data_IF_853446042131
#
_entry.id   IF_853446042131
#
_cell.length_a   1.000
_cell.length_b   1.000
_cell.length_c   1.000
_cell.angle_alpha   90.00
_cell.angle_beta   90.00
_cell.angle_gamma   90.00
#
_symmetry.space_group_name_H-M   'P 1'
#
loop_
_entity.id
_entity.type
_entity.pdbx_description
1 polymer ?
#
# COMPACT_ATOMS: atom_id res chain seq x y z
N UNK A 1 19.98 68.83 24.64
CA UNK A 1 19.01 69.98 25.84
C UNK A 1 19.38 71.04 24.45
N UNK A 2 20.29 71.87 23.88
CA UNK A 2 20.13 72.82 22.78
C UNK A 2 19.45 72.96 21.59
N UNK A 3 19.08 71.72 20.84
CA UNK A 3 18.36 71.40 19.86
C UNK A 3 16.64 70.98 20.05
N UNK A 4 16.37 71.01 21.25
CA UNK A 4 15.28 71.17 21.13
C UNK A 4 14.57 72.20 21.72
N UNK A 5 15.59 73.18 22.31
CA UNK A 5 15.85 74.72 22.69
C UNK A 5 15.70 75.96 21.27
N UNK A 6 16.39 75.41 20.33
CA UNK A 6 16.09 75.74 19.17
C UNK A 6 14.45 75.76 18.36
N UNK A 7 13.83 75.09 18.29
CA UNK A 7 12.31 75.06 18.18
C UNK A 7 11.66 75.90 18.85
N UNK A 8 11.92 75.90 20.23
CA UNK A 8 11.01 76.88 20.98
C UNK A 8 11.41 78.43 21.11
N UNK A 9 12.99 78.79 20.87
CA UNK A 9 13.38 80.19 20.25
C UNK A 9 12.59 80.76 18.85
N UNK A 10 12.21 80.13 18.10
CA UNK A 10 11.04 80.74 16.83
C UNK A 10 9.64 81.61 17.61
N UNK A 11 9.71 80.81 18.36
CA UNK A 11 8.17 81.52 18.82
C UNK A 11 8.35 82.78 19.73
N UNK A 12 9.68 82.91 20.23
CA UNK A 12 9.92 84.22 21.13
C UNK A 12 9.61 85.69 20.17
N UNK A 13 9.21 86.08 20.83
CA UNK A 13 9.11 87.46 20.14
C UNK A 13 9.62 88.46 19.58
N UNK A 14 11.52 88.35 19.87
CA UNK A 14 12.50 88.44 19.19
C UNK A 14 13.25 87.61 18.48
N UNK A 15 13.32 87.23 17.25
CA UNK A 15 14.22 86.07 16.23
C UNK A 15 15.38 86.06 16.90
N UNK A 16 16.24 85.18 17.45
CA UNK A 16 17.57 85.34 17.89
C UNK A 16 18.50 84.28 17.15
N UNK A 17 19.72 84.90 16.03
CA UNK A 17 19.81 84.10 15.36
C UNK A 17 20.88 83.21 16.04
N UNK A 18 20.46 82.14 15.74
CA UNK A 18 21.46 80.73 16.29
C UNK A 18 22.61 79.92 15.44
N UNK A 19 23.54 80.76 15.88
CA UNK A 19 24.58 80.08 15.66
C UNK A 19 25.10 78.53 16.39
N UNK A 20 25.65 77.46 15.88
CA UNK A 20 25.16 76.33 16.78
C UNK A 20 26.00 76.84 17.96
N UNK A 21 25.46 76.72 19.17
CA UNK A 21 26.01 76.42 20.69
C UNK A 21 26.87 75.25 20.23
N UNK A 22 26.27 74.51 19.94
CA UNK A 22 26.88 73.22 19.63
C UNK A 22 28.43 72.57 19.26
N UNK A 23 28.75 73.88 18.50
CA UNK A 23 30.16 74.35 17.71
C UNK A 23 31.04 75.25 18.84
N UNK A 24 29.88 75.83 19.71
CA UNK A 24 31.09 77.14 20.47
C UNK A 24 31.32 76.30 21.50
N UNK A 25 30.71 75.20 22.11
CA UNK A 25 30.82 74.38 23.34
C UNK A 25 31.77 73.22 23.02
N UNK A 26 31.55 72.76 21.62
CA UNK A 26 32.51 71.46 21.63
C UNK A 26 34.33 72.72 21.60
N UNK A 27 34.57 73.37 20.93
CA UNK A 27 35.62 74.42 21.00
C UNK A 27 35.64 74.68 22.30
N UNK A 28 35.34 74.94 23.11
CA UNK A 28 35.38 75.30 24.63
C UNK A 28 35.57 74.15 25.28
N UNK A 29 35.02 72.96 25.10
CA UNK A 29 35.48 72.10 25.56
C UNK A 29 36.96 71.46 24.92
N UNK A 30 37.03 71.66 23.95
CA UNK A 30 38.55 71.29 23.57
C UNK A 30 39.85 72.27 23.77
N UNK A 31 39.32 73.51 23.86
CA UNK A 31 40.29 74.28 24.48
C UNK A 31 40.52 73.72 26.29
N UNK A 32 39.42 73.56 27.10
CA UNK A 32 39.39 73.78 28.25
C UNK A 32 40.04 71.97 28.33
N UNK A 33 40.45 70.85 27.57
CA UNK A 33 40.74 69.58 27.59
C UNK A 33 42.23 70.01 27.24
N UNK A 34 42.61 70.54 26.26
CA UNK A 34 43.82 71.28 26.03
C UNK A 34 44.50 71.66 27.04
N UNK A 35 43.90 72.65 27.76
CA UNK A 35 44.91 73.26 29.15
C UNK A 35 44.71 72.27 30.31
N UNK A 36 43.50 71.45 30.10
CA UNK A 36 43.70 70.62 31.92
C UNK A 36 44.84 69.37 31.68
N UNK A 37 45.13 69.06 29.94
CA UNK A 37 46.72 68.28 29.77
C UNK A 37 47.87 69.38 30.05
N UNK A 38 47.68 70.25 30.03
CA UNK A 38 49.15 71.41 29.77
C UNK A 38 50.03 71.13 29.41
N UNK A 39 50.51 69.63 28.81
CA UNK A 39 51.31 69.25 27.61
C UNK A 39 50.63 69.23 26.36
N UNK A 40 51.04 69.79 25.19
CA UNK A 40 52.83 70.42 24.86
C UNK A 40 52.17 72.30 25.36
N UNK A 41 53.50 72.67 26.15
CA UNK A 41 53.47 74.01 26.32
C UNK A 41 52.73 75.09 24.81
N UNK A 42 53.07 74.61 23.64
CA UNK A 42 52.93 75.29 22.66
C UNK A 42 50.97 75.73 22.36
N UNK A 43 50.73 74.16 22.33
CA UNK A 43 48.87 74.15 22.45
C UNK A 43 48.40 75.15 23.81
N UNK A 44 49.00 74.80 25.16
CA UNK A 44 48.11 75.57 25.83
C UNK A 44 48.66 77.03 26.14
N UNK A 45 49.87 77.52 25.64
CA UNK A 45 49.81 78.90 25.25
C UNK A 45 49.31 79.51 24.21
N UNK A 46 48.70 78.77 23.09
CA UNK A 46 48.22 78.69 21.72
C UNK A 46 46.50 78.97 22.83
N UNK A 47 45.63 78.10 23.33
CA UNK A 47 45.05 77.55 24.11
C UNK A 47 44.48 79.25 25.39
N UNK A 48 45.84 79.75 25.68
CA UNK A 48 45.74 81.14 26.68
C UNK A 48 45.20 82.30 26.18
N UNK A 49 46.10 82.54 24.85
CA UNK A 49 45.98 83.09 24.00
C UNK A 49 45.15 83.52 23.06
N UNK A 50 44.13 82.41 22.93
CA UNK A 50 42.87 82.83 22.17
C UNK A 50 41.82 83.93 22.91
N UNK A 51 41.34 84.49 22.16
CA UNK A 51 40.52 85.37 22.76
C UNK A 51 39.08 84.45 22.67
N UNK A 52 38.32 84.89 24.18
CA UNK A 52 37.46 84.05 24.71
C UNK A 52 35.77 84.76 24.03
N UNK A 53 36.05 85.59 23.21
CA UNK A 53 34.67 86.29 22.83
C UNK A 53 33.61 85.54 22.20
N UNK A 54 34.01 84.65 21.73
CA UNK A 54 32.95 83.49 21.20
C UNK A 54 31.95 82.73 22.65
N UNK A 55 32.94 82.72 23.33
CA UNK A 55 32.18 81.98 25.08
C UNK A 55 31.19 83.15 25.28
N UNK A 56 31.84 84.35 25.64
CA UNK A 56 31.33 85.62 26.10
C UNK A 56 29.72 85.84 25.23
N UNK A 57 29.87 85.90 24.27
CA UNK A 57 28.90 86.15 23.15
C UNK A 57 27.67 85.33 23.42
N UNK A 58 28.19 83.90 23.28
CA UNK A 58 27.09 82.84 23.95
C UNK A 58 26.58 82.90 25.30
N UNK A 59 27.38 83.31 26.01
CA UNK A 59 26.96 83.79 27.86
C UNK A 59 25.85 84.47 27.89
N UNK A 60 26.31 85.50 26.88
CA UNK A 60 25.17 86.87 26.80
C UNK A 60 24.06 86.47 26.22
N UNK A 61 24.17 85.52 25.10
CA UNK A 61 22.77 84.88 24.27
C UNK A 61 22.09 84.26 25.36
N UNK A 62 22.55 83.33 25.94
CA UNK A 62 22.05 82.32 26.70
C UNK A 62 21.17 83.48 28.64
N UNK A 63 21.83 84.43 28.63
CA UNK A 63 21.39 85.23 29.23
C UNK A 63 20.11 85.78 28.52
N UNK A 64 20.12 86.39 27.30
CA UNK A 64 18.86 87.08 26.68
C UNK A 64 17.88 86.12 26.75
N UNK A 65 18.25 85.10 26.26
CA UNK A 65 17.29 83.52 26.08
C UNK A 65 16.65 83.56 27.55
N UNK A 66 17.54 83.38 28.43
CA UNK A 66 17.20 82.97 29.91
C UNK A 66 15.99 84.10 30.38
N UNK A 67 16.25 85.60 30.17
CA UNK A 67 15.49 86.66 30.48
C UNK A 67 14.64 86.81 29.95
N UNK A 68 14.30 86.18 28.27
CA UNK A 68 13.33 86.03 27.26
C UNK A 68 12.54 85.03 27.73
N UNK A 69 12.72 83.72 28.25
CA UNK A 69 11.97 82.58 28.82
C UNK A 69 11.59 83.06 30.25
N UNK A 70 11.71 83.70 30.89
CA UNK A 70 11.35 84.04 32.46
C UNK A 70 10.32 85.14 32.13
N UNK A 71 10.35 85.78 31.16
CA UNK A 71 9.58 86.91 30.81
C UNK A 71 8.09 86.42 29.74
N UNK A 72 8.41 85.33 29.95
CA UNK A 72 7.06 84.29 29.10
C UNK A 72 5.97 84.94 30.67
N UNK A 73 4.68 84.61 29.86
CA UNK A 73 3.97 84.66 31.02
C UNK A 73 3.69 83.35 31.62
N UNK A 74 3.64 83.15 32.54
CA UNK A 74 3.33 81.65 33.48
C UNK A 74 2.05 81.18 32.95
N UNK A 75 2.21 80.09 32.77
CA UNK A 75 0.77 79.26 32.22
C UNK A 75 -0.22 79.75 32.96
N UNK A 76 -1.33 80.73 32.22
CA UNK A 76 -2.69 80.84 33.49
C UNK A 76 -3.43 79.88 33.17
N UNK A 77 -4.35 79.53 34.67
CA UNK A 77 -5.51 78.69 34.73
C UNK A 77 -6.17 78.21 33.60
N UNK A 78 -6.44 79.38 33.00
CA UNK A 78 -6.85 79.02 31.15
C UNK A 78 -6.34 77.96 30.68
N UNK A 79 -4.46 78.26 30.35
CA UNK A 79 -4.00 78.06 29.24
C UNK A 79 -3.65 75.74 29.85
N UNK A 80 -3.99 76.15 31.69
CA UNK A 80 -3.98 74.47 31.85
C UNK A 80 -5.35 74.12 31.81
N UNK A 81 -6.27 74.64 31.91
CA UNK A 81 -7.77 74.18 31.69
C UNK A 81 -8.00 73.63 30.59
N UNK A 82 -7.42 74.39 29.59
CA UNK A 82 -7.40 74.20 27.65
C UNK A 82 -6.59 73.02 27.57
N UNK A 83 -5.25 72.78 27.86
CA UNK A 83 -4.56 71.63 27.68
C UNK A 83 -5.12 70.43 28.20
N UNK A 84 -5.55 70.77 29.85
CA UNK A 84 -6.50 69.23 30.46
C UNK A 84 -7.90 69.21 29.04
N UNK A 85 -8.51 70.27 28.66
CA UNK A 85 -9.39 69.78 27.88
C UNK A 85 -8.73 69.13 26.51
N UNK A 86 -8.05 69.41 26.26
CA UNK A 86 -7.00 69.16 24.98
C UNK A 86 -7.02 67.24 25.16
N UNK A 87 -6.37 67.09 26.07
CA UNK A 87 -5.72 65.59 26.12
C UNK A 87 -7.29 64.78 26.70
N UNK A 88 -7.95 65.52 27.61
CA UNK A 88 -9.29 64.61 28.03
C UNK A 88 -10.15 64.43 26.73
N UNK A 89 -10.39 65.25 25.64
CA UNK A 89 -10.51 64.72 24.18
C UNK A 89 -9.97 63.98 23.64
N UNK A 90 -8.67 64.22 23.11
CA UNK A 90 -7.80 63.32 22.65
C UNK A 90 -8.05 61.49 23.05
N UNK A 91 -8.09 61.86 24.20
CA UNK A 91 -8.64 60.50 25.22
C UNK A 91 -9.60 60.13 25.01
N UNK A 92 -10.91 60.53 25.09
CA UNK A 92 -12.08 60.44 24.59
C UNK A 92 -12.25 59.87 23.16
N UNK A 93 -11.64 60.40 22.20
CA UNK A 93 -11.61 60.04 20.85
C UNK A 93 -10.95 58.57 20.41
N UNK A 94 -9.87 58.24 21.64
CA UNK A 94 -9.31 57.18 21.51
C UNK A 94 -9.63 55.69 22.13
N UNK A 95 -10.56 56.27 23.12
CA UNK A 95 -11.57 55.53 23.56
C UNK A 95 -12.80 55.25 22.62
N UNK A 96 -12.92 56.10 22.68
CA UNK A 96 -14.25 56.17 21.38
C UNK A 96 -14.17 55.14 20.28
N UNK A 97 -12.98 55.20 19.40
CA UNK A 97 -12.78 54.57 18.51
C UNK A 97 -12.05 52.66 18.86
N UNK A 98 -11.17 52.79 20.14
CA UNK A 98 -10.62 51.52 20.70
C UNK A 98 -12.38 50.98 20.53
N UNK A 99 -13.40 51.41 21.43
CA UNK A 99 -14.97 50.83 21.82
C UNK A 99 -15.41 49.99 20.38
N UNK A 100 -15.35 50.89 19.05
CA UNK A 100 -15.95 50.28 18.29
C UNK A 100 -15.19 49.34 17.48
N UNK A 101 -14.05 49.62 17.54
CA UNK A 101 -13.21 48.62 16.75
C UNK A 101 -13.15 46.77 18.49
N UNK A 102 -13.56 47.10 19.50
CA UNK A 102 -13.77 45.88 20.01
C UNK A 102 -15.26 45.89 19.80
N UNK A 103 -16.12 46.25 19.53
CA UNK A 103 -17.57 46.20 19.22
C UNK A 103 -17.33 45.25 17.78
N UNK A 104 -16.79 45.71 16.54
CA UNK A 104 -16.34 45.25 15.65
C UNK A 104 -15.89 43.37 15.78
N UNK A 105 -14.77 43.55 16.62
CA UNK A 105 -14.30 42.57 17.11
C UNK A 105 -15.20 41.11 17.70
N UNK A 106 -15.22 41.40 18.53
CA UNK A 106 -16.38 40.88 19.27
C UNK A 106 -17.50 40.22 18.42
N UNK A 107 -17.91 40.77 17.70
CA UNK A 107 -19.21 40.53 16.38
C UNK A 107 -18.42 39.36 15.65
N UNK A 108 -17.66 39.67 15.30
CA UNK A 108 -16.61 38.83 14.40
C UNK A 108 -16.66 37.69 15.02
N UNK A 109 -15.76 37.91 16.34
CA UNK A 109 -15.63 36.55 17.28
C UNK A 109 -16.58 35.33 17.24
N UNK A 110 -17.95 36.47 17.98
CA UNK A 110 -19.07 35.70 17.80
C UNK A 110 -19.15 34.73 17.11
N UNK A 111 -19.66 35.56 15.59
CA UNK A 111 -19.63 34.58 14.23
C UNK A 111 -18.79 34.10 14.29
N UNK A 112 -17.49 33.56 14.33
CA UNK A 112 -16.78 32.90 14.19
C UNK A 112 -16.53 31.77 15.16
N UNK A 113 -17.26 32.15 16.19
CA UNK A 113 -17.59 30.78 16.86
C UNK A 113 -18.52 30.11 16.85
N UNK A 114 -19.99 30.78 16.43
CA UNK A 114 -20.74 29.99 15.75
C UNK A 114 -20.86 28.76 14.61
N UNK A 115 -20.03 29.41 13.78
CA UNK A 115 -19.80 28.98 12.50
C UNK A 115 -19.09 27.93 12.85
N UNK A 116 -17.78 27.79 13.64
CA UNK A 116 -17.04 26.56 14.24
C UNK A 116 -18.05 25.51 14.74
N UNK A 117 -18.58 26.27 15.28
CA UNK A 117 -19.81 25.42 16.45
C UNK A 117 -20.36 24.49 15.15
N UNK A 118 -21.42 25.61 14.57
CA UNK A 118 -22.22 24.80 13.83
C UNK A 118 -21.71 23.64 12.29
N UNK A 119 -20.16 24.40 12.43
CA UNK A 119 -19.30 23.01 11.60
C UNK A 119 -18.84 21.89 12.29
N UNK A 120 -18.51 21.71 13.22
CA UNK A 120 -18.37 20.65 14.17
C UNK A 120 -19.77 20.03 14.45
N UNK A 121 -20.70 20.07 14.80
CA UNK A 121 -22.11 19.77 14.96
C UNK A 121 -22.41 18.84 13.64
N UNK A 122 -22.09 19.57 12.86
CA UNK A 122 -22.90 19.02 11.69
C UNK A 122 -21.98 18.31 10.77
N UNK A 123 -20.43 18.07 10.85
CA UNK A 123 -19.70 17.09 10.15
C UNK A 123 -19.55 16.37 11.24
N UNK A 124 -19.84 16.25 12.51
CA UNK A 124 -19.75 14.84 13.59
C UNK A 124 -20.80 14.37 13.33
N UNK A 125 -22.08 15.05 13.38
CA UNK A 125 -23.56 14.35 12.88
C UNK A 125 -23.37 13.30 11.51
N UNK A 126 -22.68 13.86 10.25
CA UNK A 126 -22.39 13.55 9.03
C UNK A 126 -21.66 12.34 9.28
N UNK A 127 -20.75 12.17 10.00
CA UNK A 127 -19.33 11.06 10.40
C UNK A 127 -20.11 9.99 11.17
N UNK A 128 -21.21 10.36 12.08
CA UNK A 128 -21.62 8.92 12.59
C UNK A 128 -22.29 8.18 12.44
N UNK A 129 -23.33 9.23 11.23
CA UNK A 129 -24.20 8.66 10.22
C UNK A 129 -23.08 7.35 9.53
N UNK A 130 -22.59 8.07 8.96
CA UNK A 130 -21.30 6.67 8.02
C UNK A 130 -20.46 5.67 9.00
N UNK A 131 -20.29 6.30 9.97
CA UNK A 131 -19.93 5.00 10.69
C UNK A 131 -20.82 3.95 11.22
N UNK A 132 -21.96 4.35 11.86
CA UNK A 132 -23.11 3.41 12.05
C UNK A 132 -23.64 2.41 10.84
N UNK A 133 -23.46 3.35 9.42
CA UNK A 133 -23.85 2.45 8.54
C UNK A 133 -22.64 1.34 7.97
N UNK A 134 -21.56 1.69 8.15
CA UNK A 134 -20.11 1.27 8.09
C UNK A 134 -20.08 0.06 8.84
N UNK A 135 -20.66 0.26 10.34
CA UNK A 135 -20.54 -0.68 11.00
C UNK A 135 -21.69 -1.90 11.41
N UNK A 136 -22.98 -1.15 10.50
CA UNK A 136 -24.09 -2.68 10.32
C UNK A 136 -23.38 -3.46 9.10
N UNK A 137 -23.27 -2.75 8.02
CA UNK A 137 -22.44 -4.04 6.73
C UNK A 137 -21.46 -4.73 7.12
N UNK A 138 -20.12 -3.82 7.98
CA UNK A 138 -19.36 -4.82 8.29
C UNK A 138 -19.59 -5.77 9.26
N UNK A 139 -20.49 -5.95 10.33
CA UNK A 139 -21.17 -6.56 11.19
C UNK A 139 -21.74 -7.89 10.72
N UNK A 140 -22.34 -7.60 9.32
CA UNK A 140 -22.86 -8.89 8.38
C UNK A 140 -21.87 -9.55 7.60
N UNK A 141 -20.76 -8.74 6.78
CA UNK A 141 -19.68 -9.56 5.88
C UNK A 141 -19.05 -10.70 6.88
N UNK A 142 -18.81 -10.00 7.98
CA UNK A 142 -17.81 -10.92 9.04
C UNK A 142 -18.89 -12.29 9.31
N UNK A 143 -19.79 -11.98 9.54
CA UNK A 143 -20.80 -12.95 10.04
C UNK A 143 -20.83 -13.86 9.01
N UNK A 144 -21.27 -13.40 8.03
CA UNK A 144 -21.14 -14.29 6.43
C UNK A 144 -19.88 -15.01 6.12
N UNK A 145 -18.90 -14.27 6.85
CA UNK A 145 -16.89 -14.90 6.63
C UNK A 145 -17.03 -16.13 7.52
N UNK A 146 -17.57 -15.90 8.77
CA UNK A 146 -17.12 -16.47 10.22
C UNK A 146 -18.64 -16.96 11.02
N UNK A 147 -19.21 -17.43 10.40
CA UNK A 147 -20.43 -17.72 11.07
C UNK A 147 -20.47 -19.01 11.71
N UNK A 148 -19.90 -19.92 11.15
CA UNK A 148 -19.74 -21.28 11.83
C UNK A 148 -19.00 -20.89 13.41
N UNK A 149 -18.52 -19.85 13.87
CA UNK A 149 -17.47 -19.70 15.17
C UNK A 149 -18.33 -18.35 15.78
N UNK A 150 -18.49 -17.57 15.10
CA UNK A 150 -18.93 -16.50 15.23
C UNK A 150 -19.97 -15.66 14.58
N UNK A 151 -21.16 -16.31 14.62
CA UNK A 151 -22.66 -15.84 14.15
C UNK A 151 -23.23 -14.75 14.94
N UNK A 152 -22.77 -14.41 16.26
CA UNK A 152 -22.98 -13.58 17.22
C UNK A 152 -22.06 -12.07 17.23
N UNK A 153 -21.38 -12.05 16.06
CA UNK A 153 -20.59 -11.33 16.24
C UNK A 153 -20.84 -9.27 16.18
N UNK A 154 -20.48 -8.71 17.52
CA UNK A 154 -20.90 -7.71 17.38
C UNK A 154 -19.19 -6.41 17.73
N UNK A 155 -19.88 -5.26 16.59
CA UNK A 155 -18.84 -4.25 16.39
C UNK A 155 -19.11 -2.97 16.81
N UNK A 156 -18.28 -2.34 17.39
CA UNK A 156 -18.68 -0.52 17.68
C UNK A 156 -17.41 0.20 17.21
N UNK A 157 -17.94 0.93 16.81
CA UNK A 157 -16.78 2.05 15.57
C UNK A 157 -17.52 4.10 16.92
N UNK A 158 -16.21 3.82 17.67
CA UNK A 158 -16.73 5.10 19.35
C UNK A 158 -16.16 5.75 18.04
N UNK A 159 -16.24 7.14 17.94
CA UNK A 159 -15.64 8.11 17.50
C UNK A 159 -15.25 9.04 18.81
N UNK A 160 -13.91 9.76 18.60
CA UNK A 160 -13.44 10.35 19.23
C UNK A 160 -12.23 11.72 18.67
N UNK A 161 -12.02 12.92 19.19
CA UNK A 161 -11.28 13.68 18.63
C UNK A 161 -10.27 13.10 18.07
N UNK A 162 -10.35 13.26 16.68
CA UNK A 162 -8.94 12.61 15.58
C UNK A 162 -8.81 11.30 15.27
N UNK A 163 -9.37 10.47 16.22
CA UNK A 163 -9.66 9.40 16.04
C UNK A 163 -10.94 8.54 16.42
N UNK A 164 -10.98 7.59 16.15
CA UNK A 164 -12.18 6.19 15.92
C UNK A 164 -11.29 4.87 16.44
N UNK A 165 -12.06 4.82 17.59
CA UNK A 165 -11.93 3.65 18.40
C UNK A 165 -12.82 2.54 17.63
N UNK A 166 -12.55 1.16 17.43
CA UNK A 166 -12.24 0.35 16.65
C UNK A 166 -12.42 -1.06 17.84
N UNK A 167 -13.40 -1.37 18.52
CA UNK A 167 -13.92 -2.33 18.79
C UNK A 167 -14.56 -3.72 18.75
N UNK A 168 -14.14 -5.05 18.90
CA UNK A 168 -15.05 -6.13 18.42
C UNK A 168 -15.69 -6.89 20.02
N UNK A 169 -16.72 -7.25 19.92
CA UNK A 169 -17.58 -8.20 20.64
C UNK A 169 -16.65 -9.78 20.82
N UNK A 170 -16.30 -10.30 22.10
CA UNK A 170 -15.35 -11.32 21.63
C UNK A 170 -15.93 -12.07 22.95
N UNK A 171 -16.89 -13.47 22.15
CA UNK A 171 -17.61 -14.21 22.97
C UNK A 171 -18.81 -13.66 24.24
N UNK A 172 -19.16 -12.17 23.66
CA UNK A 172 -20.29 -11.97 24.45
C UNK A 172 -18.86 -11.52 25.97
N UNK A 173 -17.64 -11.34 26.21
CA UNK A 173 -17.22 -11.12 27.12
C UNK A 173 -16.47 -9.75 27.27
N UNK A 174 -17.50 -8.62 26.51
CA UNK A 174 -17.37 -7.32 26.07
C UNK A 174 -15.98 -6.95 24.95
N UNK A 175 -16.17 -5.69 24.77
CA UNK A 175 -15.36 -4.74 22.94
C UNK A 175 -14.00 -5.09 23.38
N UNK A 176 -13.22 -5.06 22.91
CA UNK A 176 -11.62 -4.61 22.60
C UNK A 176 -11.38 -4.73 21.33
N UNK A 177 -10.32 -4.02 21.24
CA UNK A 177 -9.44 -4.27 20.18
C UNK A 177 -9.35 -5.16 19.20
N UNK A 178 -9.57 -5.26 17.59
CA UNK A 178 -9.10 -6.56 17.17
C UNK A 178 -7.90 -7.56 16.94
N UNK A 179 -6.70 -6.91 17.76
CA UNK A 179 -5.26 -7.59 17.92
C UNK A 179 -5.43 -7.56 19.37
N UNK A 180 -6.26 -7.91 20.23
CA UNK A 180 -6.56 -8.09 21.34
C UNK A 180 -6.47 -9.78 21.77
N UNK A 181 -7.68 -10.63 20.59
CA UNK A 181 -7.75 -11.67 21.46
C UNK A 181 -8.09 -12.19 19.74
N UNK A 182 -8.18 -11.65 18.36
CA UNK A 182 -8.40 -12.64 17.32
C UNK A 182 -7.00 -13.09 16.68
N UNK A 183 -6.92 -14.25 16.17
CA UNK A 183 -6.02 -14.19 15.25
C UNK A 183 -5.70 -13.18 14.22
N UNK A 184 -4.67 -13.52 13.62
CA UNK A 184 -4.14 -12.93 12.19
C UNK A 184 -5.32 -13.07 11.49
N UNK A 185 -5.40 -14.28 10.90
CA UNK A 185 -6.80 -14.60 9.76
C UNK A 185 -7.99 -14.33 10.00
N UNK A 186 -8.38 -13.86 11.12
CA UNK A 186 -9.15 -12.97 11.67
C UNK A 186 -9.28 -11.88 11.23
N UNK A 187 -8.30 -11.10 11.56
CA UNK A 187 -7.86 -9.95 11.43
C UNK A 187 -7.51 -9.02 9.98
N UNK A 188 -7.54 -10.02 9.13
CA UNK A 188 -7.12 -9.72 7.94
C UNK A 188 -8.54 -9.89 7.21
N UNK A 189 -9.68 -10.67 7.93
CA UNK A 189 -11.34 -10.91 7.30
C UNK A 189 -12.17 -9.88 7.72
N UNK A 190 -11.48 -9.17 8.75
CA UNK A 190 -12.27 -7.96 9.43
C UNK A 190 -11.82 -6.79 8.43
N UNK A 191 -10.80 -6.71 8.19
CA UNK A 191 -10.13 -5.35 7.56
C UNK A 191 -10.96 -5.52 6.28
N UNK A 192 -10.77 -6.94 5.24
CA UNK A 192 -11.64 -7.17 4.27
C UNK A 192 -12.96 -6.41 4.30
N UNK A 193 -13.43 -6.87 5.32
CA UNK A 193 -15.35 -6.65 5.43
C UNK A 193 -15.19 -5.36 5.76
N UNK A 194 -14.31 -4.36 5.98
CA UNK A 194 -14.56 -3.18 6.95
C UNK A 194 -14.25 -2.21 5.80
N UNK A 195 -13.13 -2.87 4.56
CA UNK A 195 -12.63 -2.50 2.76
C UNK A 195 -13.56 -2.48 1.93
N UNK A 196 -14.76 -3.34 2.22
CA UNK A 196 -16.03 -3.78 1.18
C UNK A 196 -17.44 -2.87 1.81
N UNK A 197 -17.75 -2.70 3.20
CA UNK A 197 -18.63 -2.05 3.30
C UNK A 197 -18.26 -0.45 3.55
N UNK A 198 -17.64 0.05 3.39
CA UNK A 198 -16.57 1.39 3.08
C UNK A 198 -17.01 1.53 1.36
N UNK A 199 -16.19 0.55 0.83
CA UNK A 199 -16.63 0.76 -0.47
C UNK A 199 -18.40 0.92 -1.37
N UNK A 200 -18.84 -0.13 -0.71
CA UNK A 200 -20.31 -0.18 -1.05
C UNK A 200 -20.69 1.02 -0.32
N UNK A 201 -20.86 1.99 0.85
CA UNK A 201 -21.27 2.58 1.20
C UNK A 201 -20.88 3.84 0.26
N UNK A 202 -19.56 4.09 0.36
CA UNK A 202 -19.05 5.45 -0.34
C UNK A 202 -19.27 5.53 -2.56
N UNK A 203 -19.37 4.13 -3.08
CA UNK A 203 -19.37 3.94 -4.23
C UNK A 203 -20.98 3.62 -4.53
N UNK A 204 -21.28 2.69 -4.09
CA UNK A 204 -22.75 1.89 -3.69
C UNK A 204 -22.79 1.30 -5.28
N UNK A 205 -23.78 1.37 -6.12
CA UNK A 205 -23.64 0.57 -7.00
C UNK A 205 -22.23 1.25 -8.43
N UNK A 206 -21.89 1.93 -8.00
CA UNK A 206 -20.55 2.47 -9.05
C UNK A 206 -19.39 1.90 -8.33
N UNK A 207 -19.53 1.09 -7.62
CA UNK A 207 -18.22 0.07 -7.23
C UNK A 207 -18.43 -1.35 -8.20
N UNK A 208 -17.84 -0.73 -9.55
CA UNK A 208 -17.66 -1.93 -10.55
C UNK A 208 -16.26 -2.99 -10.76
N UNK A 209 -14.77 -2.46 -9.75
CA UNK A 209 -13.73 -2.80 -10.30
C UNK A 209 -13.20 -2.54 -9.15
N UNK A 210 -12.32 -3.83 -8.51
CA UNK A 210 -11.34 -4.18 -7.38
C UNK A 210 -10.19 -5.12 -7.60
N UNK A 211 -9.31 -4.94 -7.41
CA UNK A 211 -8.03 -5.12 -7.33
C UNK A 211 -7.40 -5.47 -6.27
N UNK A 212 -7.25 -6.97 -5.50
CA UNK A 212 -7.27 -7.97 -4.30
C UNK A 212 -5.99 -8.31 -4.30
N UNK A 213 -4.81 -8.01 -4.04
CA UNK A 213 -3.24 -8.53 -4.07
C UNK A 213 -3.18 -9.00 -2.99
N UNK A 214 -3.04 -10.18 -2.82
CA UNK A 214 -2.37 -11.16 -2.03
C UNK A 214 -3.66 -10.87 -0.29
N UNK A 215 -4.67 -10.53 0.01
CA UNK A 215 -4.92 -10.36 1.01
C UNK A 215 -5.53 -11.06 1.98
N UNK A 216 -6.01 -12.22 1.48
CA UNK A 216 -6.40 -13.41 1.75
C UNK A 216 -5.67 -14.40 2.37
N UNK A 217 -3.92 -14.67 2.80
CA UNK A 217 -2.96 -15.04 2.88
C UNK A 217 -3.66 -16.29 4.72
N UNK A 218 -3.14 -15.06 5.37
CA UNK A 218 -3.62 -15.80 6.47
C UNK A 218 -5.47 -16.25 7.17
N UNK A 219 -5.78 -15.82 6.63
CA UNK A 219 -7.00 -16.46 6.41
C UNK A 219 -7.47 -18.25 5.96
N UNK A 220 -8.00 -18.63 6.82
CA UNK A 220 -7.85 -20.24 7.15
C UNK A 220 -8.87 -20.67 5.94
N UNK A 221 -8.19 -22.18 5.71
CA UNK A 221 -8.78 -22.67 4.53
C UNK A 221 -10.13 -22.58 4.48
N UNK A 222 -11.20 -22.61 5.56
CA UNK A 222 -12.19 -22.99 5.73
C UNK A 222 -12.89 -21.84 5.68
N UNK A 223 -12.42 -20.26 5.82
CA UNK A 223 -13.75 -19.38 6.05
C UNK A 223 -12.89 -18.71 4.82
N UNK A 224 -11.98 -18.84 3.93
CA UNK A 224 -11.47 -18.48 2.49
C UNK A 224 -12.66 -18.92 1.89
N UNK A 225 -13.41 -20.30 1.58
CA UNK A 225 -14.50 -20.64 1.37
C UNK A 225 -15.93 -19.44 1.31
N UNK A 226 -16.11 -18.85 2.12
CA UNK A 226 -16.97 -18.46 2.62
C UNK A 226 -16.58 -16.67 2.46
N UNK A 227 -15.35 -16.48 2.22
CA UNK A 227 -14.96 -15.22 1.42
C UNK A 227 -16.05 -14.97 -0.09
N UNK A 228 -15.37 -16.37 -0.70
CA UNK A 228 -15.49 -16.40 -2.47
C UNK A 228 -16.96 -16.20 -2.26
N UNK A 229 -17.95 -16.32 -1.55
CA UNK A 229 -19.20 -16.62 -1.56
C UNK A 229 -19.91 -15.39 -0.89
N UNK A 230 -19.33 -14.26 -0.28
CA UNK A 230 -19.34 -12.90 -0.01
C UNK A 230 -19.20 -12.28 -1.25
N UNK A 231 -17.74 -12.29 -1.57
CA UNK A 231 -17.30 -11.50 -2.95
C UNK A 231 -18.62 -11.93 -4.04
N UNK A 232 -19.53 -12.79 -4.85
CA UNK A 232 -20.13 -13.22 -5.28
C UNK A 232 -21.79 -12.59 -5.33
N UNK A 233 -22.14 -13.14 -3.96
CA UNK A 233 -23.32 -12.72 -3.51
C UNK A 233 -23.74 -11.21 -3.17
N UNK A 234 -22.95 -10.39 -2.41
CA UNK A 234 -22.86 -9.49 -2.04
C UNK A 234 -22.23 -8.07 -3.50
N UNK A 235 -21.27 -8.68 -4.03
CA UNK A 235 -20.84 -7.70 -5.00
C UNK A 235 -21.18 -8.28 -6.54
N UNK A 236 -22.13 -8.69 -6.98
CA UNK A 236 -22.61 -9.23 -8.36
C UNK A 236 -22.09 -8.61 -9.65
N UNK A 237 -21.82 -6.99 -9.27
CA UNK A 237 -21.79 -6.41 -10.29
C UNK A 237 -20.20 -5.94 -10.63
N UNK A 238 -19.45 -5.93 -9.60
CA UNK A 238 -18.13 -5.76 -9.44
C UNK A 238 -17.17 -7.00 -9.89
N UNK A 239 -16.37 -6.62 -11.16
CA UNK A 239 -15.60 -6.97 -11.12
C UNK A 239 -14.37 -7.12 -10.31
N UNK A 240 -14.00 -8.17 -10.03
CA UNK A 240 -12.44 -8.66 -9.16
C UNK A 240 -11.17 -9.55 -9.91
N UNK A 241 -10.27 -8.60 -9.65
CA UNK A 241 -8.80 -8.67 -10.03
C UNK A 241 -8.48 -9.33 -8.88
N UNK A 242 -8.02 -10.52 -8.43
CA UNK A 242 -7.34 -11.33 -7.36
C UNK A 242 -5.75 -11.77 -7.88
N UNK A 243 -4.80 -11.12 -6.97
CA UNK A 243 -3.21 -11.66 -7.11
C UNK A 243 -3.08 -12.58 -6.12
N UNK A 244 -2.14 -13.50 -6.29
CA UNK A 244 -2.11 -14.52 -5.52
C UNK A 244 -0.82 -15.42 -5.30
N UNK A 245 -0.09 -15.97 -4.61
CA UNK A 245 1.32 -16.76 -4.58
C UNK A 245 0.96 -17.73 -4.23
N UNK A 246 -0.36 -18.53 -3.28
CA UNK A 246 -0.91 -19.66 -3.35
C UNK A 246 -1.68 -20.11 -4.18
N UNK A 247 -0.85 -21.96 -4.59
CA UNK A 247 -2.18 -22.09 -5.92
C UNK A 247 -3.48 -23.02 -4.70
N UNK A 248 -3.31 -23.20 -3.29
CA UNK A 248 -3.94 -23.63 -2.96
C UNK A 248 -5.33 -22.32 -3.06
N UNK A 249 -5.02 -21.77 -2.96
CA UNK A 249 -5.62 -20.46 -2.62
C UNK A 249 -6.44 -20.21 -4.24
N UNK A 250 -5.67 -20.64 -5.26
CA UNK A 250 -6.58 -20.81 -6.86
C UNK A 250 -6.91 -22.32 -7.04
N UNK A 251 -7.65 -23.00 -6.42
CA UNK A 251 -7.67 -24.27 -6.55
C UNK A 251 -9.10 -24.14 -5.72
N UNK A 252 -9.09 -23.08 -4.84
CA UNK A 252 -10.06 -23.21 -3.91
C UNK A 252 -11.46 -21.80 -4.52
N UNK A 253 -10.59 -20.77 -5.10
CA UNK A 253 -11.13 -19.75 -5.96
C UNK A 253 -12.16 -20.57 -7.32
N UNK A 254 -11.60 -21.31 -7.66
CA UNK A 254 -12.01 -22.28 -9.33
C UNK A 254 -13.04 -23.35 -8.36
N UNK A 255 -13.16 -24.12 -7.55
CA UNK A 255 -14.12 -24.98 -6.88
C UNK A 255 -15.04 -24.13 -6.37
N UNK A 256 -14.90 -23.28 -5.64
CA UNK A 256 -16.38 -22.36 -4.80
C UNK A 256 -16.98 -21.71 -6.36
N UNK A 257 -16.33 -21.37 -7.48
CA UNK A 257 -16.85 -20.76 -8.67
C UNK A 257 -16.82 -19.63 -8.50
N UNK A 258 -15.92 -19.10 -8.03
CA UNK A 258 -15.82 -17.54 -7.70
C UNK A 258 -15.10 -16.68 -9.34
N UNK A 259 -14.38 -17.77 -9.58
CA UNK A 259 -13.53 -17.53 -11.09
C UNK A 259 -13.96 -18.88 -12.02
N UNK A 260 -14.05 -18.62 -13.32
CA UNK A 260 -14.62 -19.92 -14.31
C UNK A 260 -13.14 -20.39 -14.26
N UNK A 261 -13.22 -21.67 -14.94
CA UNK A 261 -11.55 -22.77 -14.66
C UNK A 261 -10.66 -22.06 -15.66
N UNK A 262 -10.87 -21.49 -16.81
CA UNK A 262 -9.73 -20.57 -17.90
C UNK A 262 -9.78 -19.43 -17.40
N UNK A 263 -10.30 -18.85 -16.55
CA UNK A 263 -9.63 -17.32 -15.93
C UNK A 263 -8.54 -17.01 -15.42
N UNK A 264 -7.64 -18.46 -14.78
CA UNK A 264 -6.85 -18.27 -14.33
C UNK A 264 -5.41 -17.42 -15.06
N UNK A 265 -4.26 -16.75 -14.83
CA UNK A 265 -3.52 -16.31 -15.39
C UNK A 265 -1.78 -16.70 -14.43
N UNK A 266 -0.87 -17.40 -14.88
CA UNK A 266 0.21 -17.69 -13.42
C UNK A 266 0.86 -17.16 -14.34
N UNK A 267 1.88 -16.45 -13.44
CA UNK A 267 3.05 -15.86 -13.98
C UNK A 267 4.24 -16.61 -13.28
N UNK A 268 5.50 -16.87 -13.87
CA UNK A 268 6.61 -17.83 -13.37
C UNK A 268 8.19 -16.82 -13.92
N UNK A 269 8.22 -16.11 -14.25
CA UNK A 269 9.33 -15.34 -14.74
C UNK A 269 8.80 -13.67 -14.51
N UNK A 270 9.68 -13.15 -14.36
CA UNK A 270 9.61 -11.64 -14.37
C UNK A 270 11.02 -11.01 -14.97
N UNK A 271 10.70 -10.04 -15.60
CA UNK A 271 12.38 -9.27 -16.49
C UNK A 271 12.23 -7.53 -16.11
N UNK A 272 12.46 -7.03 -15.53
CA UNK A 272 12.79 -5.48 -15.66
C UNK A 272 12.30 -4.92 -17.27
N UNK A 273 12.85 -5.21 -18.13
CA UNK A 273 12.09 -4.55 -19.18
C UNK A 273 10.89 -5.13 -20.06
N UNK A 274 10.48 -6.36 -19.55
CA UNK A 274 9.30 -7.05 -20.12
C UNK A 274 7.99 -7.04 -19.22
N UNK A 275 8.29 -7.35 -18.03
CA UNK A 275 7.27 -7.48 -17.04
C UNK A 275 7.48 -8.95 -16.79
N UNK A 276 6.28 -9.24 -16.50
CA UNK A 276 5.90 -10.91 -16.05
C UNK A 276 5.45 -11.09 -17.22
N UNK A 277 6.29 -12.87 -17.06
CA UNK A 277 5.67 -13.40 -18.40
C UNK A 277 4.90 -14.63 -17.95
N UNK A 278 3.37 -14.35 -18.52
CA UNK A 278 2.62 -15.53 -18.48
C UNK A 278 3.07 -16.66 -18.81
N UNK A 279 2.97 -17.72 -18.10
CA UNK A 279 3.12 -19.01 -18.56
C UNK A 279 1.79 -19.45 -19.58
N UNK A 280 2.36 -20.25 -20.53
CA UNK A 280 1.30 -21.41 -21.37
C UNK A 280 2.16 -22.27 -21.35
N UNK A 281 1.84 -24.02 -21.28
CA UNK A 281 2.45 -25.21 -21.78
C UNK A 281 3.12 -25.08 -22.98
N UNK A 282 2.36 -24.79 -24.41
CA UNK A 282 2.91 -24.42 -25.35
C UNK A 282 4.02 -23.94 -25.41
N UNK A 283 4.28 -22.57 -24.77
CA UNK A 283 5.61 -21.32 -24.54
C UNK A 283 6.43 -22.29 -23.97
N UNK A 284 6.61 -23.55 -23.35
CA UNK A 284 7.39 -24.19 -22.64
C UNK A 284 8.23 -25.07 -23.71
N UNK A 285 7.44 -25.79 -24.54
CA UNK A 285 8.70 -26.35 -25.51
C UNK A 285 9.08 -25.80 -26.21
N UNK A 286 8.68 -24.70 -26.95
CA UNK A 286 9.14 -23.95 -27.42
C UNK A 286 10.60 -23.00 -27.08
N UNK A 287 10.73 -22.96 -26.01
CA UNK A 287 11.52 -22.51 -25.28
C UNK A 287 12.32 -23.43 -24.54
N UNK A 288 12.05 -24.44 -24.45
CA UNK A 288 13.27 -25.74 -24.44
C UNK A 288 14.15 -26.20 -25.73
N UNK A 289 13.63 -26.11 -26.63
CA UNK A 289 14.02 -26.11 -28.11
C UNK A 289 14.71 -24.95 -28.03
N UNK A 290 14.22 -23.69 -28.28
CA UNK A 290 14.99 -22.38 -28.44
C UNK A 290 16.32 -22.68 -27.48
N UNK A 291 16.58 -23.24 -26.33
CA UNK A 291 17.47 -23.14 -25.47
C UNK A 291 18.64 -24.11 -25.56
N UNK A 292 18.12 -25.39 -26.68
CA UNK A 292 18.80 -26.69 -27.15
C UNK A 292 19.80 -25.63 -28.05
N UNK A 293 18.83 -25.30 -29.45
CA UNK A 293 19.32 -24.52 -30.69
C UNK A 293 20.30 -23.63 -30.40
N UNK A 294 20.25 -22.85 -29.14
CA UNK A 294 21.36 -21.83 -28.68
C UNK A 294 22.87 -22.20 -28.13
N UNK A 295 22.29 -23.88 -27.85
CA UNK A 295 23.67 -25.11 -26.84
C UNK A 295 23.71 -24.40 -25.54
N UNK A 296 22.27 -23.75 -25.09
CA UNK A 296 22.12 -23.75 -23.41
C UNK A 296 21.87 -25.20 -22.74
N UNK A 297 22.69 -26.19 -22.95
CA UNK A 297 21.47 -27.40 -22.22
C UNK A 297 21.60 -27.43 -20.71
N UNK A 298 22.44 -27.01 -19.98
CA UNK A 298 22.26 -26.95 -18.65
C UNK A 298 21.05 -25.74 -17.92
N UNK A 299 20.81 -24.91 -18.81
CA UNK A 299 19.31 -24.43 -19.09
C UNK A 299 18.51 -25.26 -19.81
N UNK A 300 18.07 -25.15 -20.63
CA UNK A 300 18.10 -26.59 -21.43
C UNK A 300 16.79 -27.87 -20.51
N UNK A 301 18.15 -28.23 -19.81
CA UNK A 301 17.65 -29.51 -18.91
C UNK A 301 17.13 -28.93 -17.22
N UNK A 302 17.26 -28.03 -16.98
CA UNK A 302 16.71 -27.35 -15.80
C UNK A 302 15.42 -26.56 -16.20
N UNK A 303 15.19 -26.40 -17.46
CA UNK A 303 13.60 -26.07 -17.95
C UNK A 303 12.85 -26.83 -18.19
N UNK A 304 13.47 -27.93 -18.04
CA UNK A 304 12.69 -29.49 -18.90
C UNK A 304 12.52 -30.19 -17.38
N UNK A 305 13.26 -29.88 -16.77
CA UNK A 305 12.90 -30.86 -15.82
C UNK A 305 11.95 -30.28 -14.78
N UNK A 306 11.83 -28.77 -14.56
CA UNK A 306 10.53 -28.59 -13.91
C UNK A 306 9.25 -28.40 -14.70
N UNK A 307 9.67 -28.43 -15.87
CA UNK A 307 8.71 -28.82 -16.97
C UNK A 307 7.71 -29.74 -16.51
N UNK A 308 8.24 -30.87 -16.58
CA UNK A 308 7.97 -32.65 -16.00
C UNK A 308 7.53 -32.28 -14.55
N UNK A 309 8.35 -31.89 -13.55
CA UNK A 309 7.60 -31.73 -12.56
C UNK A 309 6.44 -31.15 -12.34
N UNK A 310 6.07 -30.32 -12.67
CA UNK A 310 4.80 -29.82 -12.62
C UNK A 310 3.20 -30.38 -13.54
N UNK A 311 4.23 -31.00 -14.82
CA UNK A 311 2.63 -31.75 -15.49
C UNK A 311 2.99 -33.10 -14.96
N UNK A 312 3.93 -33.43 -13.96
CA UNK A 312 3.44 -35.35 -13.90
C UNK A 312 3.00 -34.56 -12.28
N UNK A 313 2.96 -33.18 -11.28
CA UNK A 313 2.03 -33.37 -10.28
C UNK A 313 0.53 -33.23 -11.05
N UNK A 314 0.40 -32.83 -12.03
CA UNK A 314 -0.84 -32.33 -13.24
C UNK A 314 -1.72 -33.90 -12.90
N UNK A 315 -0.86 -34.57 -13.95
CA UNK A 315 -1.01 -35.99 -13.74
C UNK A 315 -1.55 -36.59 -13.45
N UNK A 316 -0.96 -36.77 -12.18
CA UNK A 316 -0.82 -37.71 -10.68
C UNK A 316 -2.23 -36.90 -10.11
N UNK A 317 -2.16 -35.55 -10.06
CA UNK A 317 -3.68 -35.33 -9.61
C UNK A 317 -4.85 -36.20 -10.39
N UNK A 318 -4.80 -35.55 -11.66
CA UNK A 318 -6.22 -35.84 -12.52
C UNK A 318 -6.06 -37.46 -12.47
N UNK A 319 -5.17 -38.25 -12.70
CA UNK A 319 -5.30 -39.49 -12.88
C UNK A 319 -6.01 -40.20 -11.54
N UNK A 320 -4.95 -39.63 -9.89
CA UNK A 320 -4.88 -40.20 -9.28
C UNK A 320 -3.73 -41.49 -8.89
N UNK A 321 -2.92 -40.57 -9.34
CA UNK A 321 -1.29 -40.97 -8.68
C UNK A 321 -1.24 -41.58 -7.54
N UNK A 322 -0.29 -42.32 -6.90
CA UNK A 322 0.22 -42.98 -5.80
C UNK A 322 1.45 -42.15 -5.46
N UNK A 323 2.03 -41.25 -4.69
CA UNK A 323 3.05 -40.34 -4.03
C UNK A 323 3.27 -41.23 -2.42
N UNK A 324 4.29 -41.28 -2.07
CA UNK A 324 4.82 -41.87 -0.05
C UNK A 324 4.20 -40.35 0.01
N UNK A 325 3.96 -40.30 1.25
CA UNK A 325 3.28 -39.15 1.60
C UNK A 325 4.31 -38.37 2.28
N UNK A 326 4.79 -37.42 2.27
CA UNK A 326 5.91 -36.97 3.25
C UNK A 326 5.31 -35.58 3.70
N UNK A 327 5.43 -35.00 4.81
CA UNK A 327 4.54 -33.93 5.42
C UNK A 327 4.96 -32.73 5.18
N UNK A 328 6.30 -32.48 4.22
CA UNK A 328 7.03 -31.34 3.74
C UNK A 328 6.09 -30.86 2.78
N UNK A 329 5.27 -31.82 1.93
CA UNK A 329 4.53 -31.94 0.78
C UNK A 329 5.44 -31.62 -0.61
N UNK A 330 6.94 -31.78 -0.59
CA UNK A 330 7.82 -31.20 -1.31
C UNK A 330 8.05 -32.77 -2.06
N UNK A 331 8.05 -32.87 -3.52
CA UNK A 331 7.86 -34.03 -4.56
C UNK A 331 8.58 -33.48 -5.67
N UNK A 332 9.72 -34.19 -6.06
CA UNK A 332 10.37 -33.91 -7.65
C UNK A 332 10.21 -34.66 -8.59
N UNK A 333 10.67 -34.74 -9.30
CA UNK A 333 9.99 -35.52 -10.82
C UNK A 333 10.38 -36.83 -10.15
N UNK A 334 11.20 -37.60 -9.78
CA UNK A 334 11.17 -39.09 -9.43
C UNK A 334 10.34 -39.72 -8.52
N UNK A 335 9.71 -38.70 -7.74
CA UNK A 335 8.16 -39.09 -7.02
C UNK A 335 6.94 -38.72 -7.65
N UNK A 336 6.95 -38.19 -8.51
CA UNK A 336 5.54 -37.70 -9.32
C UNK A 336 5.74 -38.06 -10.89
N UNK A 337 6.42 -38.82 -11.45
CA UNK A 337 6.09 -38.96 -13.13
C UNK A 337 6.36 -40.63 -12.84
N UNK A 338 7.12 -41.12 -11.94
CA UNK A 338 6.40 -42.65 -11.73
C UNK A 338 5.26 -43.17 -11.28
N UNK A 339 4.38 -42.05 -10.28
CA UNK A 339 3.37 -42.10 -10.05
C UNK A 339 2.06 -41.88 -11.47
N UNK A 340 2.34 -40.89 -11.40
CA UNK A 340 1.10 -40.58 -12.95
C UNK A 340 1.58 -41.83 -13.92
N UNK A 341 2.49 -42.11 -14.54
CA UNK A 341 2.79 -43.06 -15.02
C UNK A 341 2.26 -44.43 -14.85
N UNK A 342 2.44 -44.72 -13.73
CA UNK A 342 1.55 -46.10 -12.62
C UNK A 342 -0.05 -45.70 -12.97
N UNK A 343 -0.37 -44.62 -12.42
CA UNK A 343 -1.99 -44.30 -12.73
C UNK A 343 -2.45 -44.19 -14.21
N UNK A 344 -1.69 -43.78 -15.05
CA UNK A 344 -2.17 -44.53 -16.53
C UNK A 344 -2.51 -45.68 -16.98
N UNK A 345 -0.87 -46.58 -16.28
CA UNK A 345 -1.08 -47.83 -16.66
C UNK A 345 -2.11 -48.33 -16.25
N UNK A 346 -2.89 -48.55 -14.54
CA UNK A 346 -3.70 -48.59 -13.83
C UNK A 346 -4.83 -48.75 -14.76
N UNK A 347 -5.41 -47.41 -15.27
CA UNK A 347 -6.66 -46.87 -16.10
C UNK A 347 -6.04 -47.85 -17.36
N UNK A 348 -5.77 -47.89 -18.13
CA UNK A 348 -5.40 -49.12 -18.98
C UNK A 348 -5.85 -50.22 -19.10
N UNK A 349 -5.11 -50.77 -18.01
CA UNK A 349 -5.41 -52.19 -17.10
C UNK A 349 -7.12 -52.30 -16.90
N UNK A 350 -7.34 -51.91 -16.13
CA UNK A 350 -9.22 -51.81 -15.91
C UNK A 350 -9.65 -51.13 -16.53
N UNK A 351 -9.36 -50.50 -17.85
CA UNK A 351 -10.03 -50.30 -18.70
C UNK A 351 -10.16 -51.62 -20.01
N UNK A 352 -9.11 -52.52 -19.89
CA UNK A 352 -8.83 -53.44 -20.62
C UNK A 352 -9.97 -54.55 -19.92
N UNK A 353 -9.96 -54.88 -19.04
CA UNK A 353 -10.63 -55.72 -18.47
C UNK A 353 -11.99 -55.29 -18.02
N UNK A 354 -12.67 -54.55 -18.06
CA UNK A 354 -13.74 -53.68 -18.53
C UNK A 354 -14.43 -53.89 -19.52
N UNK A 355 -13.78 -53.72 -20.30
CA UNK A 355 -14.14 -54.17 -21.55
C UNK A 355 -14.62 -55.38 -22.57
N UNK A 356 -12.93 -56.25 -21.67
CA UNK A 356 -13.48 -58.17 -22.07
C UNK A 356 -14.67 -58.60 -21.06
N UNK A 357 -15.19 -57.64 -20.24
CA UNK A 357 -16.05 -57.97 -18.71
C UNK A 357 -17.82 -58.07 -20.02
N UNK A 358 -17.56 -56.78 -20.78
CA UNK A 358 -18.65 -56.40 -21.39
C UNK A 358 -18.70 -56.96 -22.71
N UNK A 359 -18.04 -58.02 -23.11
CA UNK A 359 -17.26 -58.94 -24.13
C UNK A 359 -17.40 -57.69 -25.51
N UNK A 360 -16.98 -56.90 -25.16
CA UNK A 360 -16.48 -55.96 -26.33
C UNK A 360 -14.83 -55.45 -26.70
N UNK A 361 -14.77 -56.57 -27.76
CA UNK A 361 -13.35 -57.08 -28.31
C UNK A 361 -12.88 -56.18 -29.36
N UNK A 362 -13.60 -55.72 -30.14
CA UNK A 362 -13.41 -54.32 -30.24
C UNK A 362 -12.79 -53.70 -30.01
N UNK A 363 -13.24 -53.05 -28.77
CA UNK A 363 -13.08 -51.64 -27.81
C UNK A 363 -11.74 -52.18 -27.46
N UNK A 364 -11.79 -53.41 -26.71
CA UNK A 364 -10.56 -54.00 -26.02
C UNK A 364 -8.50 -53.83 -26.94
N UNK A 365 -9.43 -53.99 -28.23
CA UNK A 365 -8.05 -53.94 -29.17
C UNK A 365 -7.39 -52.72 -29.11
N UNK A 366 -8.64 -51.39 -29.28
CA UNK A 366 -8.17 -50.29 -29.39
C UNK A 366 -7.71 -50.02 -28.36
N UNK A 367 -7.89 -49.94 -27.24
CA UNK A 367 -7.28 -49.90 -25.47
C UNK A 367 -5.89 -50.65 -25.72
N UNK A 368 -6.02 -51.81 -26.16
CA UNK A 368 -4.44 -51.97 -26.05
C UNK A 368 -3.60 -51.28 -27.23
N UNK A 369 -3.56 -51.13 -28.24
CA UNK A 369 -3.20 -50.57 -28.75
C UNK A 369 -2.74 -48.95 -28.25
N UNK A 370 -3.69 -48.56 -28.31
CA UNK A 370 -3.03 -46.98 -26.99
C UNK A 370 -2.02 -47.38 -25.75
N UNK A 371 -2.65 -48.80 -25.15
CA UNK A 371 -1.59 -49.13 -23.77
C UNK A 371 -0.10 -49.54 -24.66
N UNK A 372 -0.42 -49.92 -25.75
CA UNK A 372 1.08 -50.67 -26.46
C UNK A 372 1.99 -49.44 -26.65
N UNK A 373 1.24 -48.69 -27.22
CA UNK A 373 1.79 -46.88 -27.73
C UNK A 373 2.51 -45.97 -26.04
N UNK A 374 1.43 -46.44 -25.29
CA UNK A 374 1.96 -45.52 -24.00
C UNK A 374 2.96 -46.16 -23.09
N UNK A 375 3.05 -47.40 -23.45
CA UNK A 375 4.08 -48.28 -23.08
C UNK A 375 5.53 -48.34 -23.45
N UNK A 376 5.08 -48.37 -24.96
CA UNK A 376 6.37 -47.84 -25.99
C UNK A 376 7.61 -45.87 -25.33
N UNK A 377 6.30 -45.26 -25.51
CA UNK A 377 6.60 -44.00 -24.81
C UNK A 377 7.49 -44.01 -23.39
N UNK A 378 6.48 -44.53 -22.88
CA UNK A 378 7.08 -44.85 -20.98
C UNK A 378 9.06 -45.04 -20.91
N UNK A 379 9.33 -46.49 -22.01
CA UNK A 379 10.38 -47.38 -22.07
C UNK A 379 11.06 -46.47 -23.06
N UNK A 380 11.00 -45.28 -23.85
CA UNK A 380 11.79 -44.59 -24.89
C UNK A 380 11.72 -43.47 -23.67
N UNK A 381 10.83 -42.71 -23.18
CA UNK A 381 11.84 -41.84 -21.95
C UNK A 381 12.83 -42.44 -20.14
N UNK A 382 12.44 -43.61 -20.11
CA UNK A 382 13.17 -44.40 -19.09
C UNK A 382 14.64 -44.92 -20.08
N UNK A 383 14.56 -45.24 -21.14
CA UNK A 383 15.70 -45.91 -21.69
C UNK A 383 16.70 -44.30 -21.96
N UNK A 384 16.62 -43.14 -22.14
CA UNK A 384 17.01 -41.87 -22.46
C UNK A 384 17.30 -41.27 -21.26
N UNK A 385 16.71 -41.95 -20.24
CA UNK A 385 16.73 -41.21 -18.60
C UNK A 385 17.86 -42.37 -18.05
N UNK A 386 17.87 -43.31 -18.41
CA UNK A 386 18.67 -44.06 -18.28
C UNK A 386 20.57 -44.70 -18.95
N UNK A 387 20.46 -44.79 -20.23
CA UNK A 387 21.43 -44.38 -21.00
C UNK A 387 22.60 -43.29 -20.65
N UNK A 388 22.17 -42.92 -19.48
CA UNK A 388 23.08 -41.33 -18.48
C UNK A 388 23.71 -41.69 -17.34
N UNK A 389 24.08 -42.86 -17.24
CA UNK A 389 24.90 -43.05 -16.30
C UNK A 389 24.22 -43.58 -15.02
N UNK A 390 24.26 -45.17 -14.69
CA UNK A 390 23.54 -45.67 -13.69
C UNK A 390 24.06 -45.50 -12.04
N UNK A 391 25.02 -44.48 -12.17
CA UNK A 391 25.89 -44.89 -10.85
C UNK A 391 25.94 -43.14 -10.52
N UNK A 392 25.30 -42.18 -10.35
CA UNK A 392 25.66 -40.86 -9.65
C UNK A 392 24.54 -39.76 -9.47
N UNK A 393 23.73 -39.50 -9.06
CA UNK A 393 23.47 -38.28 -8.24
C UNK A 393 21.92 -37.51 -9.44
N UNK A 394 20.72 -37.08 -8.77
CA UNK A 394 20.05 -36.32 -9.76
C UNK A 394 20.30 -35.25 -10.57
N UNK A 395 21.54 -34.64 -10.81
CA UNK A 395 21.83 -33.67 -11.33
C UNK A 395 22.60 -33.99 -12.91
N UNK A 396 22.83 -35.01 -13.38
CA UNK A 396 23.27 -35.08 -14.88
C UNK A 396 22.60 -34.60 -16.13
N UNK A 397 21.74 -34.20 -16.04
CA UNK A 397 20.74 -33.66 -17.60
C UNK A 397 22.03 -32.19 -17.39
N UNK A 398 22.68 -31.47 -16.94
CA UNK A 398 23.09 -30.53 -17.34
C UNK A 398 24.37 -30.64 -17.75
N UNK A 399 24.74 -31.45 -18.04
CA UNK A 399 26.37 -32.21 -17.91
C UNK A 399 26.05 -32.70 -19.47
N UNK A 400 25.18 -33.18 -19.95
CA UNK A 400 24.79 -33.11 -21.50
C UNK A 400 25.10 -32.07 -22.75
N UNK A 401 26.01 -33.18 -23.46
CA UNK A 401 26.24 -32.34 -24.62
C UNK A 401 24.68 -32.01 -25.86
N UNK A 402 23.91 -31.50 -26.85
CA UNK A 402 23.27 -31.40 -27.61
C UNK A 402 22.87 -32.78 -28.34
N UNK A 403 23.79 -33.93 -28.39
CA UNK A 403 23.63 -34.97 -29.37
C UNK A 403 23.35 -35.85 -28.37
N UNK A 404 23.23 -35.82 -26.98
CA UNK A 404 22.48 -37.17 -26.26
C UNK A 404 21.19 -35.88 -25.67
N UNK A 405 21.02 -34.77 -25.36
CA UNK A 405 19.97 -34.38 -24.66
C UNK A 405 18.79 -34.02 -25.71
N UNK A 406 18.73 -33.91 -26.87
CA UNK A 406 17.73 -33.81 -28.17
C UNK A 406 17.09 -35.28 -28.23
N UNK A 407 17.85 -36.16 -28.24
CA UNK A 407 16.12 -37.71 -27.66
C UNK A 407 16.07 -37.35 -26.71
N UNK A 408 16.19 -37.16 -25.17
CA UNK A 408 15.47 -36.88 -24.35
C UNK A 408 14.27 -35.86 -24.56
N UNK A 409 14.37 -34.88 -25.23
CA UNK A 409 13.16 -33.99 -25.15
C UNK A 409 12.66 -34.72 -26.37
N UNK A 410 12.83 -35.42 -26.86
CA UNK A 410 12.24 -35.73 -28.18
C UNK A 410 10.80 -36.53 -27.12
N UNK A 411 11.39 -37.91 -26.64
CA UNK A 411 10.97 -38.69 -25.70
C UNK A 411 9.97 -38.29 -25.13
N UNK A 412 10.64 -36.88 -24.13
CA UNK A 412 9.00 -36.46 -23.03
C UNK A 412 7.97 -35.97 -23.73
N UNK A 413 8.09 -35.25 -25.16
CA UNK A 413 7.44 -34.59 -25.68
C UNK A 413 6.40 -35.70 -26.35
N UNK A 414 7.20 -36.82 -26.79
CA UNK A 414 6.03 -37.99 -26.65
C UNK A 414 5.17 -38.19 -25.88
N UNK A 415 6.14 -38.98 -24.82
CA UNK A 415 5.15 -39.24 -23.67
C UNK A 415 4.21 -38.14 -23.03
N UNK A 416 4.18 -37.34 -23.13
CA UNK A 416 3.07 -36.21 -22.93
C UNK A 416 1.70 -36.17 -24.03
N UNK A 417 1.95 -36.50 -24.50
CA UNK A 417 0.91 -36.62 -25.98
C UNK A 417 0.37 -37.91 -25.17
N UNK A 418 0.48 -38.88 -24.69
CA UNK A 418 0.01 -39.60 -24.47
C UNK A 418 -0.93 -39.91 -22.84
N UNK A 419 -1.22 -38.41 -22.55
CA UNK A 419 -1.76 -37.91 -21.47
C UNK A 419 -2.64 -36.89 -21.81
N UNK A 420 -2.60 -36.52 -23.52
CA UNK A 420 -3.54 -35.89 -23.79
C UNK A 420 -4.77 -36.55 -24.76
N UNK A 421 -5.17 -36.02 -25.16
CA UNK A 421 -6.84 -36.02 -26.15
C UNK A 421 -5.97 -36.29 -27.19
N UNK A 422 -6.02 -36.51 -28.31
CA UNK A 422 -5.14 -36.21 -30.14
C UNK A 422 -6.48 -35.45 -30.67
N UNK A 423 -7.17 -35.30 -30.10
CA UNK A 423 -8.48 -34.44 -30.71
C UNK A 423 -9.16 -33.41 -30.00
N UNK A 424 -8.73 -32.66 -28.40
CA UNK A 424 -8.89 -31.67 -27.90
C UNK A 424 -7.62 -30.67 -27.01
N UNK A 425 -6.27 -31.74 -27.53
CA UNK A 425 -5.21 -31.55 -26.07
C UNK A 425 -5.57 -31.44 -24.73
N UNK A 426 -6.86 -31.87 -24.32
CA UNK A 426 -7.24 -32.07 -23.15
C UNK A 426 -6.21 -33.21 -22.78
N UNK A 427 -5.56 -33.05 -21.03
CA UNK A 427 -5.23 -34.47 -20.20
C UNK A 427 -6.36 -34.96 -19.32
N UNK A 428 -6.05 -36.33 -20.16
CA UNK A 428 -7.08 -37.44 -19.65
C UNK A 428 -6.96 -37.33 -18.12
N UNK A 429 -8.48 -37.53 -17.50
CA UNK A 429 -8.74 -37.61 -16.06
C UNK A 429 -9.65 -38.26 -15.45
N UNK A 430 -9.53 -38.48 -14.30
CA UNK A 430 -10.34 -40.01 -13.98
C UNK A 430 -11.76 -39.18 -13.35
N UNK A 431 -12.68 -39.69 -13.61
CA UNK A 431 -14.22 -39.53 -12.91
C UNK A 431 -14.40 -40.56 -11.80
N UNK A 432 -14.33 -40.32 -10.77
CA UNK A 432 -15.09 -40.65 -9.64
C UNK A 432 -15.96 -40.70 -8.87
N UNK A 433 -16.54 -41.84 -8.38
CA UNK A 433 -18.10 -41.82 -7.49
C UNK A 433 -17.23 -42.34 -6.00
N UNK A 434 -17.52 -41.27 -5.13
CA UNK A 434 -16.73 -41.55 -4.20
C UNK A 434 -15.32 -41.98 -3.93
N UNK A 435 -14.87 -42.96 -3.50
CA UNK A 435 -13.55 -43.32 -3.35
C UNK A 435 -13.66 -44.73 -5.14
N UNK A 436 -14.42 -44.79 -5.51
CA UNK A 436 -13.96 -45.45 -6.80
C UNK A 436 -13.93 -44.63 -7.64
N UNK A 437 -12.86 -45.39 -8.81
CA UNK A 437 -12.83 -45.04 -10.44
C UNK A 437 -14.18 -45.20 -11.17
N UNK A 438 -14.72 -44.67 -11.53
CA UNK A 438 -15.76 -45.03 -12.66
C UNK A 438 -15.19 -44.67 -14.37
N UNK A 439 -14.93 -43.69 -14.49
CA UNK A 439 -14.12 -43.71 -16.05
C UNK A 439 -12.86 -43.36 -16.13
N UNK A 440 -12.24 -42.90 -17.24
CA UNK A 440 -11.24 -41.97 -17.50
C UNK A 440 -11.72 -41.65 -18.94
N UNK A 441 -11.66 -39.99 -18.95
CA UNK A 441 -12.23 -39.14 -20.45
C UNK A 441 -11.56 -37.78 -20.33
N UNK A 442 -11.35 -37.14 -21.68
CA UNK A 442 -11.06 -36.11 -21.64
C UNK A 442 -12.56 -34.94 -22.00
N UNK A 443 -12.38 -33.88 -22.18
CA UNK A 443 -13.86 -33.08 -22.19
C UNK A 443 -14.43 -32.96 -23.51
N UNK A 444 -14.04 -33.55 -24.33
CA UNK A 444 -14.73 -33.99 -26.01
C UNK A 444 -15.24 -35.23 -25.85
N UNK A 445 -15.05 -35.91 -25.08
CA UNK A 445 -15.57 -37.18 -24.81
C UNK A 445 -14.86 -38.18 -25.87
N UNK A 446 -14.12 -38.08 -26.90
CA UNK A 446 -13.34 -38.98 -27.74
C UNK A 446 -12.48 -39.41 -27.02
N UNK A 447 -11.76 -39.28 -25.74
CA UNK A 447 -11.15 -40.43 -24.60
C UNK A 447 -12.33 -40.65 -23.58
N UNK A 448 -12.90 -41.89 -23.64
CA UNK A 448 -14.07 -42.18 -22.84
C UNK A 448 -13.50 -43.87 -22.27
N UNK A 449 -12.76 -43.76 -21.40
CA UNK A 449 -12.25 -45.23 -21.15
C UNK A 449 -13.53 -46.06 -20.05
N UNK A 450 -14.02 -46.69 -19.94
CA UNK A 450 -15.22 -47.46 -18.80
C UNK A 450 -14.05 -47.89 -17.67
N UNK A 451 -14.14 -48.05 -16.44
CA UNK A 451 -13.39 -48.57 -15.48
C UNK A 451 -13.83 -49.55 -14.79
N UNK A 452 -15.53 -49.45 -14.73
CA UNK A 452 -16.37 -50.03 -14.26
C UNK A 452 -16.53 -51.82 -14.62
N UNK A 453 -16.42 -52.81 -14.37
CA UNK A 453 -16.71 -54.30 -14.97
C UNK A 453 -18.63 -53.95 -14.83
N UNK A 454 -18.53 -55.49 -15.83
CA UNK A 454 -19.90 -55.41 -15.45
C UNK A 454 -20.25 -56.23 -14.17
N UNK A 455 -21.41 -55.88 -13.91
CA UNK A 455 -21.73 -56.64 -12.69
C UNK A 455 -22.01 -57.91 -12.30
N UNK A 456 -21.71 -58.47 -11.93
CA UNK A 456 -21.80 -60.31 -11.65
C UNK A 456 -23.51 -60.34 -11.23
#
# INVERSE_FOLDING_TARGET
MLRQLAVYARDLPTPLAFEPFAVVAKEADRRAEVLRNFLPLDATIAALDTDWEDIQFALDHIATLTASVEALPEPTDRDAARDYLTVGQERLEAWRQAMTKYAAGKAKADTAAKVHALYGTTTDKALEAIYKDVEAEFRSYYRDINGDDESKFEAQLTPSLGKLGFEVDFYGKGFFPPGAYHSEGHQDGMGLCLYLALMKHLLGNQFTFAVLDDVLMSVDAGHRREVCTLLRTKFPTTQFVLTTHDPVWLNHMKSSKLIPAKSAITFRKWHVDHGPKEWKQTDVWAEVDALVAANEIRAAASQLRHYLEYIAAEWSARLGGRVEYRSDGKYDLGDLMPAAISAMNEVYKKAKVTAQSWSDNTRFDEINACHVTFANAVTQSQSEQWEINPAVHYNEWVNLQRQDFEPVVAAFKQLELEFECPTCGEHIYVVKAGKTKESARCGCTKINLNLKPKSK
#
